data_IF_008303532412
#
_entry.id   IF_008303532412
#
_cell.length_a   1.000
_cell.length_b   1.000
_cell.length_c   1.000
_cell.angle_alpha   90.00
_cell.angle_beta   90.00
_cell.angle_gamma   90.00
#
_symmetry.space_group_name_H-M   'P 1'
#
loop_
_entity.id
_entity.type
_entity.pdbx_description
1 polymer ?
#
# COMPACT_ATOMS: atom_id res chain seq x y z
N UNK A 1 -2.96 -28.60 -27.90
CA UNK A 1 -3.77 -29.83 -29.06
C UNK A 1 -2.85 -30.73 -30.11
N UNK A 2 -1.65 -30.50 -30.40
CA UNK A 2 -0.93 -30.62 -30.66
C UNK A 2 -0.39 -32.40 -30.32
N UNK A 3 0.44 -31.54 -29.52
CA UNK A 3 0.63 -32.77 -28.59
C UNK A 3 -0.02 -33.81 -27.58
N UNK A 4 -1.20 -33.64 -27.71
CA UNK A 4 -2.08 -34.87 -27.46
C UNK A 4 -2.69 -35.72 -28.48
N UNK A 5 -2.85 -35.19 -29.70
CA UNK A 5 -3.01 -35.79 -30.54
C UNK A 5 -1.97 -36.57 -31.40
N UNK A 6 -0.51 -36.42 -31.78
CA UNK A 6 0.88 -36.88 -32.00
C UNK A 6 0.59 -38.26 -30.72
N UNK A 7 0.65 -38.06 -29.29
CA UNK A 7 0.96 -39.25 -28.28
C UNK A 7 -0.53 -40.21 -28.26
N UNK A 8 -1.85 -39.92 -29.17
CA UNK A 8 -2.79 -40.92 -28.72
C UNK A 8 -2.36 -41.78 -30.36
N UNK A 9 -1.81 -40.92 -31.21
CA UNK A 9 -1.72 -41.46 -32.82
C UNK A 9 -0.56 -42.64 -32.13
N UNK A 10 0.33 -42.55 -31.62
CA UNK A 10 1.95 -43.32 -31.40
C UNK A 10 0.91 -44.55 -30.63
N UNK A 11 0.16 -44.21 -29.56
CA UNK A 11 -0.30 -45.29 -28.69
C UNK A 11 -1.31 -46.15 -29.62
N UNK A 12 -1.88 -45.71 -30.30
CA UNK A 12 -3.21 -46.26 -31.46
C UNK A 12 -2.12 -47.49 -31.88
N UNK A 13 -1.28 -47.48 -32.49
CA UNK A 13 -0.14 -48.15 -33.50
C UNK A 13 0.33 -49.20 -32.54
N UNK A 14 1.45 -48.60 -31.62
CA UNK A 14 1.97 -49.66 -30.53
C UNK A 14 0.56 -50.68 -29.98
N UNK A 15 -0.79 -50.44 -29.70
CA UNK A 15 -1.54 -51.37 -29.75
C UNK A 15 -1.71 -51.69 -30.58
N UNK A 16 -1.79 -51.54 -31.83
CA UNK A 16 -2.08 -52.40 -32.93
C UNK A 16 -0.90 -53.12 -33.45
N UNK A 17 0.28 -52.91 -32.86
CA UNK A 17 1.46 -53.86 -33.18
C UNK A 17 1.64 -55.14 -31.55
N UNK A 18 1.50 -54.20 -30.78
CA UNK A 18 1.21 -55.78 -29.57
C UNK A 18 -0.16 -57.11 -29.71
N UNK A 19 -1.43 -56.37 -30.26
CA UNK A 19 -1.91 -57.11 -30.39
C UNK A 19 -1.91 -58.01 -32.12
N UNK A 20 -1.10 -57.65 -32.63
CA UNK A 20 -0.86 -58.67 -34.01
C UNK A 20 0.55 -59.37 -33.30
N UNK A 21 1.65 -59.16 -32.24
CA UNK A 21 2.05 -60.02 -31.73
C UNK A 21 1.81 -61.24 -31.51
N UNK A 22 0.65 -60.51 -30.15
CA UNK A 22 -0.67 -61.86 -29.01
C UNK A 22 -1.04 -62.95 -30.63
N UNK A 23 -1.65 -61.96 -31.40
CA UNK A 23 -2.44 -63.35 -32.08
C UNK A 23 -1.32 -64.08 -32.50
N UNK A 24 -0.31 -63.79 -33.23
CA UNK A 24 0.60 -64.71 -33.28
C UNK A 24 1.48 -65.72 -32.77
N UNK A 25 1.26 -65.16 -31.08
CA UNK A 25 1.40 -66.60 -30.15
C UNK A 25 0.72 -67.03 -29.53
N UNK A 26 -0.48 -66.53 -29.65
CA UNK A 26 -1.78 -67.67 -29.47
C UNK A 26 -1.71 -68.86 -30.36
N UNK A 27 -1.79 -68.51 -31.54
CA UNK A 27 -1.47 -69.80 -32.47
C UNK A 27 -0.30 -71.07 -32.74
N UNK A 28 0.76 -70.36 -31.97
CA UNK A 28 1.52 -71.44 -31.62
C UNK A 28 1.71 -72.54 -30.33
N UNK A 29 0.87 -72.46 -29.80
CA UNK A 29 0.23 -72.93 -28.46
C UNK A 29 1.25 -72.66 -27.08
N UNK A 30 1.44 -70.89 -27.07
CA UNK A 30 2.91 -70.86 -26.06
C UNK A 30 1.77 -69.25 -25.16
N UNK A 31 0.75 -70.48 -24.56
CA UNK A 31 -0.25 -69.36 -23.85
C UNK A 31 0.78 -68.57 -22.84
N UNK A 32 1.83 -69.82 -22.24
CA UNK A 32 2.40 -68.97 -20.64
C UNK A 32 3.53 -67.45 -21.40
N UNK A 33 4.09 -67.73 -22.78
CA UNK A 33 4.45 -66.47 -23.17
C UNK A 33 3.47 -65.19 -23.21
N UNK A 34 1.93 -65.54 -24.29
CA UNK A 34 1.17 -64.59 -24.32
C UNK A 34 1.11 -63.83 -22.66
N UNK A 35 0.40 -64.71 -22.22
CA UNK A 35 0.39 -64.31 -20.45
C UNK A 35 1.42 -63.54 -20.45
N UNK A 36 2.57 -63.30 -20.00
CA UNK A 36 3.84 -62.33 -19.90
C UNK A 36 3.98 -61.69 -20.68
N UNK A 37 3.59 -61.49 -21.79
CA UNK A 37 3.54 -60.47 -23.11
C UNK A 37 2.43 -59.62 -22.68
N UNK A 38 1.25 -60.29 -22.45
CA UNK A 38 0.27 -59.42 -21.93
C UNK A 38 0.00 -58.63 -20.73
N UNK A 39 0.88 -59.03 -19.87
CA UNK A 39 0.87 -58.63 -18.44
C UNK A 39 2.17 -57.29 -18.45
N UNK A 40 3.37 -57.50 -19.32
CA UNK A 40 3.68 -56.40 -19.52
C UNK A 40 3.70 -55.55 -20.21
N UNK A 41 2.33 -55.52 -21.14
CA UNK A 41 1.62 -54.13 -22.21
C UNK A 41 0.85 -53.56 -21.10
N UNK A 42 0.18 -54.29 -20.20
CA UNK A 42 -0.55 -53.67 -18.75
C UNK A 42 -0.15 -52.99 -18.04
N UNK A 43 1.34 -53.36 -17.54
CA UNK A 43 2.71 -52.74 -17.22
C UNK A 43 2.66 -51.21 -17.49
N UNK A 44 3.33 -51.50 -18.80
CA UNK A 44 3.97 -50.28 -19.58
C UNK A 44 2.66 -49.29 -19.49
N UNK A 45 1.95 -49.39 -20.12
CA UNK A 45 0.58 -48.79 -19.96
C UNK A 45 0.11 -47.99 -18.57
N UNK A 46 -0.05 -48.83 -17.47
CA UNK A 46 -0.51 -48.67 -15.71
C UNK A 46 1.06 -47.44 -15.81
N UNK A 47 1.97 -47.83 -16.13
CA UNK A 47 3.69 -46.74 -15.81
C UNK A 47 2.77 -44.90 -16.76
N UNK A 48 2.60 -45.46 -18.27
CA UNK A 48 2.42 -44.50 -18.97
C UNK A 48 1.45 -43.62 -18.16
N UNK A 49 0.40 -44.00 -18.26
CA UNK A 49 -0.69 -43.19 -17.05
C UNK A 49 -0.60 -42.75 -16.11
N UNK A 50 0.37 -43.22 -15.34
CA UNK A 50 0.92 -43.05 -14.04
C UNK A 50 1.84 -41.71 -14.07
N UNK A 51 2.84 -41.37 -15.17
CA UNK A 51 3.84 -40.61 -15.40
C UNK A 51 2.50 -39.50 -16.33
N UNK A 52 1.95 -39.53 -16.88
CA UNK A 52 0.83 -38.68 -17.47
C UNK A 52 0.10 -37.84 -16.12
N UNK A 53 -0.53 -38.46 -15.53
CA UNK A 53 -1.44 -37.85 -14.37
C UNK A 53 0.06 -36.97 -13.63
N UNK A 54 1.14 -37.77 -13.27
CA UNK A 54 1.92 -37.10 -12.26
C UNK A 54 2.78 -35.91 -12.94
N UNK A 55 2.85 -35.74 -14.14
CA UNK A 55 3.36 -34.36 -15.13
C UNK A 55 2.12 -33.32 -15.12
N UNK A 56 0.86 -34.08 -15.15
CA UNK A 56 -0.02 -33.05 -15.14
C UNK A 56 -0.30 -32.45 -13.49
N UNK A 57 -0.58 -33.00 -12.73
CA UNK A 57 -0.15 -32.34 -11.36
C UNK A 57 1.02 -31.55 -11.18
N UNK A 58 2.34 -31.65 -11.48
CA UNK A 58 3.10 -31.00 -11.48
C UNK A 58 2.86 -29.76 -12.02
N UNK A 59 2.50 -30.05 -13.50
CA UNK A 59 1.93 -29.02 -14.13
C UNK A 59 1.11 -28.10 -13.76
N UNK A 60 0.19 -28.23 -12.49
CA UNK A 60 -1.42 -27.57 -11.94
C UNK A 60 -0.50 -27.09 -10.60
N UNK A 61 0.18 -27.79 -10.17
CA UNK A 61 0.98 -27.02 -8.85
C UNK A 61 1.58 -25.68 -9.36
N UNK A 62 2.44 -26.64 -10.27
CA UNK A 62 3.36 -24.67 -10.94
C UNK A 62 2.98 -23.48 -11.27
N UNK A 63 1.30 -23.57 -12.03
CA UNK A 63 0.46 -22.45 -12.04
C UNK A 63 0.17 -22.08 -11.25
N UNK A 64 -0.71 -22.77 -10.09
CA UNK A 64 -1.19 -22.64 -8.86
C UNK A 64 -0.31 -21.89 -8.35
N UNK A 65 1.13 -22.32 -8.10
CA UNK A 65 2.43 -21.49 -7.39
C UNK A 65 2.50 -20.02 -7.60
N UNK A 66 2.63 -19.87 -9.28
CA UNK A 66 2.85 -19.10 -9.89
C UNK A 66 1.51 -17.75 -10.07
N UNK A 67 0.21 -18.09 -9.78
CA UNK A 67 -0.54 -17.36 -9.28
C UNK A 67 -0.72 -16.92 -7.87
N UNK A 68 -0.65 -17.60 -7.22
CA UNK A 68 -0.42 -17.36 -5.51
C UNK A 68 0.96 -16.62 -5.61
N UNK A 69 1.92 -16.47 -5.61
CA UNK A 69 3.16 -15.67 -6.40
C UNK A 69 2.59 -14.29 -6.54
N UNK A 70 2.35 -14.39 -7.84
CA UNK A 70 1.65 -12.71 -8.24
C UNK A 70 0.65 -12.16 -7.73
N UNK A 71 0.01 -13.12 -6.65
CA UNK A 71 -1.56 -12.80 -6.03
C UNK A 71 -0.64 -11.68 -4.63
N UNK A 72 0.06 -12.56 -3.70
CA UNK A 72 0.72 -11.84 -3.07
C UNK A 72 1.61 -10.80 -3.17
N UNK A 73 2.06 -11.22 -4.08
CA UNK A 73 2.85 -9.47 -4.79
C UNK A 73 2.27 -8.32 -4.81
N UNK A 74 0.40 -9.15 -5.22
CA UNK A 74 -0.13 -7.30 -5.66
C UNK A 74 -0.70 -7.13 -4.81
N UNK A 75 -0.76 -8.33 -3.45
CA UNK A 75 -1.07 -7.72 -2.36
C UNK A 75 -0.29 -6.95 -1.31
N UNK A 76 1.05 -7.57 -1.41
CA UNK A 76 2.44 -6.67 -0.70
C UNK A 76 2.45 -5.31 -0.88
N UNK A 77 2.07 -5.14 -2.66
CA UNK A 77 2.25 -3.57 -3.39
C UNK A 77 0.74 -3.03 -2.10
N UNK A 78 -0.23 -3.25 -2.68
CA UNK A 78 -1.89 -2.65 -1.99
C UNK A 78 -1.49 -2.49 -0.54
N UNK A 79 -0.90 -2.95 0.54
CA UNK A 79 -0.41 -3.48 2.02
C UNK A 79 0.43 -1.80 1.85
N UNK A 80 1.45 -1.77 1.48
CA UNK A 80 2.37 -1.07 1.43
C UNK A 80 1.91 0.15 1.16
N UNK A 81 1.23 0.58 -0.07
CA UNK A 81 0.25 1.73 -0.03
C UNK A 81 -0.78 2.09 1.12
N UNK A 82 -1.74 1.22 1.45
CA UNK A 82 -2.62 1.67 2.67
C UNK A 82 -1.57 1.77 4.16
N UNK A 83 -0.72 0.54 4.04
CA UNK A 83 -0.22 1.44 5.10
C UNK A 83 0.76 2.96 5.47
N UNK A 84 1.06 3.25 4.17
CA UNK A 84 1.65 4.69 4.03
C UNK A 84 0.67 5.62 4.34
N UNK A 85 -0.65 5.58 4.20
CA UNK A 85 -1.90 5.93 4.07
C UNK A 85 -2.36 6.14 5.82
N UNK A 86 -2.35 4.92 6.26
CA UNK A 86 -2.95 4.99 7.85
C UNK A 86 -1.96 5.20 8.92
N UNK A 87 -0.44 5.79 8.28
CA UNK A 87 0.49 6.18 9.54
C UNK A 87 0.72 7.22 9.33
N UNK A 88 0.20 8.33 7.69
CA UNK A 88 -0.32 9.65 7.73
C UNK A 88 -1.70 9.73 8.74
N UNK A 89 -2.54 9.06 8.33
CA UNK A 89 -4.01 9.37 8.76
C UNK A 89 -3.57 9.14 10.71
N UNK A 90 -2.88 8.32 11.30
CA UNK A 90 -2.28 8.55 12.36
C UNK A 90 -1.74 8.92 12.75
N UNK A 91 -0.82 10.07 12.18
CA UNK A 91 0.17 11.35 12.36
C UNK A 91 -0.70 12.45 12.74
N UNK A 92 -1.87 12.78 11.30
CA UNK A 92 -2.50 13.63 11.76
C UNK A 92 -3.38 13.75 12.83
N UNK A 93 -4.46 12.78 13.50
CA UNK A 93 -4.86 12.47 14.56
C UNK A 93 -4.64 12.70 15.69
N UNK A 94 -3.29 12.27 15.61
CA UNK A 94 -2.02 12.73 17.10
C UNK A 94 -1.36 14.13 17.03
N UNK A 95 -1.35 14.97 15.95
CA UNK A 95 -1.43 16.23 15.92
C UNK A 95 -2.63 17.00 16.14
N UNK A 96 -3.81 17.09 15.87
CA UNK A 96 -5.49 16.87 16.44
C UNK A 96 -5.54 16.81 18.03
N UNK A 97 -5.00 15.73 18.15
CA UNK A 97 -5.00 15.39 20.03
C UNK A 97 -4.02 16.54 21.00
N UNK A 98 -2.84 16.68 19.82
CA UNK A 98 -1.92 17.46 20.59
C UNK A 98 -2.01 18.95 20.70
N UNK A 99 -3.16 19.87 19.59
CA UNK A 99 -3.88 20.83 19.66
C UNK A 99 -4.59 20.97 20.22
N UNK A 100 -5.44 19.91 20.80
CA UNK A 100 -6.24 19.86 21.65
C UNK A 100 -5.67 19.75 23.09
N UNK A 101 -4.83 19.36 23.56
CA UNK A 101 -4.18 19.44 24.64
C UNK A 101 -3.68 20.60 25.06
N UNK A 102 -3.21 21.55 23.59
CA UNK A 102 -2.45 22.46 23.94
C UNK A 102 -3.91 23.80 24.32
N UNK A 103 -4.80 23.78 23.48
CA UNK A 103 -5.95 24.69 23.39
C UNK A 103 -6.51 24.30 25.30
N UNK A 104 -6.23 23.37 25.59
CA UNK A 104 -7.09 23.17 27.01
C UNK A 104 -5.93 23.29 27.96
N UNK A 105 -4.95 23.47 28.31
CA UNK A 105 -3.79 23.74 28.82
C UNK A 105 -3.02 24.92 29.04
N UNK A 106 -3.12 25.55 27.97
CA UNK A 106 -2.17 26.87 27.68
C UNK A 106 -2.09 27.23 26.12
N UNK A 107 -3.52 27.46 25.90
CA UNK A 107 -4.54 28.49 24.69
C UNK A 107 -3.64 29.44 24.56
N UNK A 108 -2.80 30.21 25.22
CA UNK A 108 -2.09 31.41 24.97
C UNK A 108 -0.74 30.81 24.06
N UNK A 109 -0.52 29.88 23.66
CA UNK A 109 0.85 28.99 23.17
C UNK A 109 0.45 29.36 21.31
N UNK A 110 -0.98 29.18 21.25
CA UNK A 110 -1.43 29.67 19.98
C UNK A 110 -1.60 30.96 20.02
N UNK A 111 -1.21 31.61 18.32
CA UNK A 111 -1.83 32.93 18.08
C UNK A 111 -3.48 33.24 18.48
N UNK A 112 -3.67 34.24 18.61
CA UNK A 112 -5.25 34.58 18.44
C UNK A 112 -6.25 34.28 16.85
N UNK A 113 -5.30 34.69 16.09
CA UNK A 113 -5.48 34.31 14.50
C UNK A 113 -5.65 32.79 14.31
N UNK A 114 -5.16 32.15 15.11
CA UNK A 114 -4.91 30.35 14.46
C UNK A 114 -5.76 29.48 15.26
N UNK A 115 -6.45 30.01 16.95
CA UNK A 115 -7.30 29.70 17.74
C UNK A 115 -8.63 28.60 16.65
N UNK A 116 -9.21 30.09 16.07
CA UNK A 116 -10.26 30.02 15.34
C UNK A 116 -10.45 28.65 14.34
N UNK A 117 -9.37 28.92 13.29
CA UNK A 117 -8.79 27.69 12.19
C UNK A 117 -8.58 26.56 12.71
N UNK A 118 -7.73 26.23 14.32
CA UNK A 118 -7.61 25.38 15.18
C UNK A 118 -8.67 24.49 15.34
N UNK A 119 -9.84 25.03 16.40
CA UNK A 119 -11.18 24.58 16.60
C UNK A 119 -11.65 24.11 15.66
N UNK A 120 -11.67 24.66 14.12
CA UNK A 120 -12.43 23.77 13.20
C UNK A 120 -11.99 22.41 12.30
N UNK A 121 -10.41 22.75 12.83
CA UNK A 121 -9.34 21.70 12.21
C UNK A 121 -9.46 20.47 12.99
N UNK A 122 -10.06 20.37 14.63
CA UNK A 122 -9.84 19.37 15.25
C UNK A 122 -10.92 18.38 14.76
N UNK A 123 -12.03 18.84 14.28
CA UNK A 123 -13.15 18.02 14.19
C UNK A 123 -12.80 17.40 12.54
N UNK A 124 -11.93 17.93 11.66
CA UNK A 124 -11.87 17.10 10.53
C UNK A 124 -11.57 15.71 10.59
N UNK A 125 -12.24 14.94 9.88
CA UNK A 125 -11.95 13.68 9.72
C UNK A 125 -11.12 13.16 8.62
N UNK A 126 -10.49 12.05 9.17
CA UNK A 126 -9.46 11.38 7.38
C UNK A 126 -10.68 10.89 6.22
N UNK A 127 -10.21 10.98 5.29
CA UNK A 127 -11.08 9.88 4.33
C UNK A 127 -11.19 8.66 4.44
N UNK A 128 -12.62 8.35 3.98
CA UNK A 128 -13.06 6.92 3.66
C UNK A 128 -11.39 5.92 3.55
N UNK A 129 -11.66 4.80 4.21
CA UNK A 129 -10.47 4.06 3.93
C UNK A 129 -10.80 3.03 3.60
N UNK A 130 -10.65 2.08 2.45
CA UNK A 130 -11.34 0.69 1.93
C UNK A 130 -9.89 0.10 1.04
N UNK A 131 -9.77 -1.17 1.54
CA UNK A 131 -8.84 -1.97 1.53
C UNK A 131 -8.78 -2.63 -0.33
N UNK A 132 -7.94 -1.78 -1.20
CA UNK A 132 -7.95 -2.35 -2.33
C UNK A 132 -6.94 -3.85 -2.27
N UNK A 133 -6.65 -4.14 -1.24
CA UNK A 133 -6.07 -5.86 -1.27
C UNK A 133 -7.11 -6.47 -1.41
N UNK A 134 -8.98 -6.64 -1.23
CA UNK A 134 -9.50 -7.25 -0.97
C UNK A 134 -10.20 -7.55 -2.41
N UNK A 135 -9.74 -6.75 -3.55
CA UNK A 135 -10.27 -7.68 -4.95
C UNK A 135 -8.76 -8.96 -5.41
N UNK A 136 -8.11 -8.63 -4.67
CA UNK A 136 -6.08 -9.36 -5.11
C UNK A 136 -7.22 -10.74 -4.32
N UNK A 137 -7.33 -10.92 -2.92
CA UNK A 137 -7.41 -11.76 -1.85
C UNK A 137 -8.56 -12.26 -2.30
N UNK A 138 -9.24 -12.24 -3.05
CA UNK A 138 -10.47 -12.89 -3.55
C UNK A 138 -10.16 -14.14 -4.67
N UNK A 139 -8.46 -13.97 -5.49
CA UNK A 139 -8.13 -14.84 -6.31
C UNK A 139 -6.74 -15.30 -5.19
N UNK A 140 -6.64 -15.58 -4.11
CA UNK A 140 -5.52 -16.17 -3.39
C UNK A 140 -5.81 -17.49 -3.29
N UNK A 141 -5.48 -18.48 -3.80
CA UNK A 141 -5.77 -19.69 -3.94
C UNK A 141 -4.20 -20.37 -3.07
N UNK A 142 -4.69 -20.96 -1.65
CA UNK A 142 -3.49 -21.64 -1.08
C UNK A 142 -3.32 -22.83 -1.43
N UNK A 143 -2.35 -23.38 -0.94
CA UNK A 143 -2.07 -24.97 -0.27
C UNK A 143 -2.76 -24.95 0.98
N UNK A 144 -3.51 -26.41 0.90
CA UNK A 144 -4.01 -26.53 2.33
C UNK A 144 -3.34 -27.28 3.01
N UNK A 145 -2.35 -27.88 2.56
CA UNK A 145 -0.72 -28.47 2.75
C UNK A 145 0.52 -27.60 3.74
N UNK A 146 0.30 -26.60 2.89
CA UNK A 146 1.10 -25.20 3.51
C UNK A 146 1.26 -24.60 5.02
N UNK A 147 1.62 -24.78 5.61
CA UNK A 147 1.02 -24.14 7.19
C UNK A 147 1.65 -22.12 6.73
N UNK A 148 2.50 -21.67 5.90
CA UNK A 148 2.97 -20.48 5.60
C UNK A 148 1.76 -19.99 4.91
N UNK A 149 1.27 -20.32 3.63
CA UNK A 149 -0.03 -20.01 3.26
C UNK A 149 -1.40 -20.22 4.00
N UNK A 150 -1.51 -21.01 4.46
CA UNK A 150 -2.41 -21.19 5.22
C UNK A 150 -2.67 -19.98 6.26
N UNK A 151 -1.26 -19.73 6.94
CA UNK A 151 -1.35 -19.11 7.99
C UNK A 151 -0.73 -17.25 7.33
N UNK A 152 -0.55 -16.98 6.51
CA UNK A 152 -0.61 -15.92 5.60
C UNK A 152 -2.29 -15.79 5.27
N UNK A 153 -3.17 -16.44 4.51
CA UNK A 153 -4.34 -16.50 4.24
C UNK A 153 -5.16 -15.60 5.52
N UNK A 154 -5.08 -16.49 6.68
CA UNK A 154 -5.63 -16.11 8.39
C UNK A 154 -5.43 -14.87 8.45
N UNK A 155 -3.82 -14.26 8.20
CA UNK A 155 -3.38 -12.91 8.93
C UNK A 155 -4.60 -11.12 7.76
N UNK A 156 -4.35 -12.10 6.44
CA UNK A 156 -4.75 -11.22 5.77
C UNK A 156 -6.43 -10.93 5.88
N UNK A 157 -7.31 -12.42 6.08
CA UNK A 157 -8.62 -12.00 6.53
C UNK A 157 -8.71 -11.17 7.56
N UNK A 158 -8.00 -11.32 9.11
CA UNK A 158 -7.97 -10.57 9.78
C UNK A 158 -7.97 -9.13 9.36
N UNK A 159 -7.03 -8.90 9.07
CA UNK A 159 -6.72 -7.48 8.47
C UNK A 159 -7.88 -6.90 7.91
N UNK A 160 -8.43 -7.34 6.41
CA UNK A 160 -9.80 -7.38 5.81
C UNK A 160 -10.92 -6.92 6.86
N UNK A 161 -11.05 -8.21 7.74
CA UNK A 161 -11.99 -7.66 8.34
C UNK A 161 -12.02 -6.95 9.47
N UNK A 162 -10.96 -6.12 9.81
CA UNK A 162 -11.37 -5.06 10.60
C UNK A 162 -10.65 -4.15 9.84
N UNK A 163 -10.27 -3.84 8.24
CA UNK A 163 -10.34 -2.14 7.47
C UNK A 163 -11.87 -1.76 7.42
N UNK A 164 -12.70 -2.80 6.82
CA UNK A 164 -14.21 -2.34 6.90
C UNK A 164 -14.83 -1.46 7.95
N UNK A 165 -14.28 -1.38 9.45
CA UNK A 165 -14.67 -1.45 10.63
C UNK A 165 -14.60 -0.03 11.63
N UNK A 166 -13.24 0.81 10.63
CA UNK A 166 -12.33 1.47 11.37
C UNK A 166 -12.84 3.12 11.02
N UNK A 167 -13.83 3.46 10.25
CA UNK A 167 -14.77 4.43 10.05
C UNK A 167 -16.10 5.00 10.59
N UNK A 168 -15.57 5.20 11.40
CA UNK A 168 -17.16 6.07 11.98
C UNK A 168 -16.92 7.90 12.00
N UNK A 169 -17.68 8.37 11.96
CA UNK A 169 -17.55 9.71 11.58
C UNK A 169 -17.64 10.34 13.40
N UNK A 170 -16.66 11.44 13.43
CA UNK A 170 -16.63 11.99 14.85
C UNK A 170 -17.87 12.86 14.91
N UNK A 171 -18.74 12.89 15.99
CA UNK A 171 -19.65 13.91 16.54
C UNK A 171 -18.62 15.17 16.51
N UNK A 172 -19.29 16.61 16.12
CA UNK A 172 -18.93 17.79 15.96
C UNK A 172 -19.56 18.81 17.00
N UNK A 173 -19.44 18.52 18.24
CA UNK A 173 -19.77 19.50 19.42
C UNK A 173 -18.71 21.00 19.61
N UNK A 174 -17.88 21.17 18.96
CA UNK A 174 -16.74 22.61 18.64
C UNK A 174 -17.59 23.38 17.48
N UNK A 175 -18.12 22.92 16.62
CA UNK A 175 -18.61 22.88 15.04
C UNK A 175 -20.09 23.59 15.87
N UNK A 176 -21.01 22.44 16.78
CA UNK A 176 -21.92 23.21 17.20
C UNK A 176 -22.16 24.30 18.15
N UNK A 177 -21.08 24.36 18.91
CA UNK A 177 -20.83 25.82 19.83
C UNK A 177 -20.61 26.92 18.90
N UNK A 178 -19.78 27.16 18.30
CA UNK A 178 -19.26 28.09 16.67
C UNK A 178 -20.40 28.28 16.25
N UNK A 179 -21.26 27.72 16.03
CA UNK A 179 -22.36 28.01 15.42
C UNK A 179 -23.53 28.54 16.29
N UNK A 180 -23.60 28.31 17.46
CA UNK A 180 -24.74 28.81 18.55
C UNK A 180 -24.02 30.21 18.77
N UNK A 181 -22.23 30.61 18.77
CA UNK A 181 -21.83 31.71 18.98
C UNK A 181 -22.06 32.50 17.95
N UNK A 182 -22.87 31.60 16.72
CA UNK A 182 -22.42 33.13 15.44
C UNK A 182 -21.63 32.82 14.30
N UNK A 183 -20.57 32.31 14.51
CA UNK A 183 -19.33 32.04 13.55
C UNK A 183 -19.69 31.60 12.41
N UNK A 184 -19.37 32.26 11.01
CA UNK A 184 -19.35 31.18 9.84
C UNK A 184 -18.66 29.63 10.20
N UNK A 185 -19.56 28.64 9.18
CA UNK A 185 -18.71 27.74 9.36
C UNK A 185 -17.93 27.60 8.37
N UNK A 186 -16.54 27.46 8.75
CA UNK A 186 -15.26 26.95 7.37
C UNK A 186 -15.05 25.33 7.36
N UNK A 187 -14.46 25.01 6.51
CA UNK A 187 -14.59 23.35 6.53
C UNK A 187 -12.93 23.05 5.59
N UNK A 188 -12.13 23.08 7.21
CA UNK A 188 -10.74 22.71 6.47
C UNK A 188 -10.56 21.23 6.09
N UNK A 189 -9.66 20.95 6.02
CA UNK A 189 -9.24 19.54 5.06
C UNK A 189 -8.64 18.74 5.81
N UNK A 190 -8.98 17.42 6.20
CA UNK A 190 -7.66 16.81 7.04
C UNK A 190 -6.65 16.57 6.54
N UNK A 191 -5.44 16.75 7.15
CA UNK A 191 -4.09 17.13 7.31
C UNK A 191 -3.50 18.21 6.17
N UNK A 192 -4.10 18.45 5.11
CA UNK A 192 -3.88 19.76 4.09
C UNK A 192 -3.90 20.90 5.18
N UNK A 193 -4.86 21.05 5.62
CA UNK A 193 -5.21 22.53 6.15
C UNK A 193 -4.02 22.53 7.26
N UNK A 194 -3.53 21.81 7.65
CA UNK A 194 -2.00 21.38 8.92
C UNK A 194 -0.90 21.88 7.69
N UNK A 195 -0.36 21.44 7.00
CA UNK A 195 0.27 21.66 5.67
C UNK A 195 0.19 22.98 5.12
N UNK A 196 -1.02 23.63 4.84
CA UNK A 196 -0.51 24.76 4.25
C UNK A 196 -0.84 25.96 5.43
N UNK A 197 -0.57 26.08 6.62
CA UNK A 197 -0.36 26.83 7.64
C UNK A 197 -1.93 27.71 7.69
N UNK A 198 -2.95 26.57 7.01
CA UNK A 198 -4.49 27.50 6.71
C UNK A 198 -5.05 27.34 8.53
N UNK A 199 -4.65 28.19 9.58
CA UNK A 199 -5.17 28.26 10.63
C UNK A 199 -5.18 29.94 11.09
N UNK A 200 -4.82 30.52 9.85
CA UNK A 200 -4.98 31.95 9.60
C UNK A 200 -6.44 32.68 8.78
N UNK A 201 -6.97 32.91 9.44
CA UNK A 201 -8.31 33.33 8.83
C UNK A 201 -8.80 34.61 8.71
N UNK A 202 -7.71 35.44 8.70
CA UNK A 202 -7.68 36.69 8.92
C UNK A 202 -8.30 37.48 7.42
N UNK A 203 -8.31 36.93 6.29
CA UNK A 203 -9.09 36.86 5.54
C UNK A 203 -10.82 36.81 5.48
N UNK A 204 -11.10 35.91 6.20
CA UNK A 204 -12.24 35.22 6.83
C UNK A 204 -13.13 35.94 7.65
N UNK A 205 -12.34 35.89 8.41
CA UNK A 205 -13.00 36.48 10.19
C UNK A 205 -12.38 38.32 10.73
N UNK A 206 -13.18 38.76 11.18
CA UNK A 206 -12.66 40.34 12.24
C UNK A 206 -11.94 39.88 13.42
N UNK A 207 -11.15 40.88 13.60
CA UNK A 207 -10.46 41.04 14.59
C UNK A 207 -11.48 40.70 15.87
N UNK A 208 -12.54 40.87 16.14
CA UNK A 208 -12.83 40.62 17.93
C UNK A 208 -13.77 39.29 17.38
N UNK A 209 -13.86 38.61 16.39
CA UNK A 209 -14.18 37.01 16.42
C UNK A 209 -13.43 36.45 16.83
N UNK A 210 -12.12 36.70 16.85
CA UNK A 210 -11.07 35.93 17.14
C UNK A 210 -10.57 36.11 18.27
N UNK A 211 -10.75 37.22 18.64
CA UNK A 211 -10.94 37.92 20.55
C UNK A 211 -12.18 36.77 20.87
N UNK A 212 -13.16 36.76 20.26
CA UNK A 212 -14.38 35.76 21.03
C UNK A 212 -14.25 34.29 21.27
N UNK A 213 -13.37 33.63 19.72
CA UNK A 213 -13.13 32.31 19.88
C UNK A 213 -11.89 32.24 20.64
N UNK A 214 -11.17 32.84 21.09
CA UNK A 214 -9.81 33.17 22.34
C UNK A 214 -10.63 32.68 24.00
N UNK A 215 -11.64 33.31 23.80
CA UNK A 215 -12.54 33.58 25.43
C UNK A 215 -13.42 32.61 25.74
N UNK A 216 -14.29 31.82 23.94
CA UNK A 216 -14.64 30.45 24.54
C UNK A 216 -13.86 29.44 24.53
N UNK A 217 -12.64 29.08 24.69
CA UNK A 217 -11.58 28.29 24.52
C UNK A 217 -11.75 27.70 26.47
N UNK A 218 -11.70 29.15 27.17
CA UNK A 218 -11.55 28.74 28.39
C UNK A 218 -13.45 28.79 28.88
N UNK A 219 -14.38 28.80 28.46
CA UNK A 219 -15.40 28.21 28.74
C UNK A 219 -15.61 26.77 29.19
N UNK A 220 -16.56 26.63 30.35
CA UNK A 220 -17.13 25.01 30.57
C UNK A 220 -17.18 23.96 29.11
N UNK A 221 -17.89 24.49 28.67
CA UNK A 221 -19.07 24.01 27.47
C UNK A 221 -17.84 23.83 26.51
N UNK A 222 -16.59 24.53 25.74
CA UNK A 222 -15.87 24.03 25.11
C UNK A 222 -14.59 23.44 25.46
N UNK A 223 -14.29 23.68 26.47
CA UNK A 223 -13.08 22.70 27.52
C UNK A 223 -13.88 21.41 27.36
N UNK A 224 -15.06 21.21 27.67
CA UNK A 224 -15.52 19.76 27.64
C UNK A 224 -15.56 19.52 26.28
N UNK A 225 -15.95 19.86 25.35
CA UNK A 225 -15.80 19.57 23.64
C UNK A 225 -14.71 19.37 23.34
N UNK A 226 -13.54 19.79 23.98
CA UNK A 226 -11.86 19.72 23.31
C UNK A 226 -10.95 18.36 24.02
N UNK A 227 -12.22 18.22 25.21
CA UNK A 227 -11.63 16.73 26.05
C UNK A 227 -12.45 15.30 25.21
N UNK A 228 -13.87 15.65 24.46
CA UNK A 228 -14.49 14.71 23.67
C UNK A 228 -13.82 14.40 22.36
N UNK A 229 -13.36 15.60 22.21
CA UNK A 229 -12.62 15.53 20.35
C UNK A 229 -10.86 14.77 20.62
N UNK A 230 -10.51 14.67 22.17
CA UNK A 230 -9.53 14.65 22.27
C UNK A 230 -9.32 12.64 22.24
N UNK A 231 -10.33 12.57 23.30
CA UNK A 231 -10.83 10.75 23.51
C UNK A 231 -11.07 10.36 22.04
N UNK A 232 -11.78 10.90 21.59
CA UNK A 232 -12.19 10.19 19.87
C UNK A 232 -11.26 10.03 19.18
N UNK A 233 -10.45 10.87 18.97
CA UNK A 233 -9.18 11.28 18.30
C UNK A 233 -8.30 10.06 18.99
N UNK A 234 -8.03 9.43 19.84
CA UNK A 234 -7.49 8.10 20.66
C UNK A 234 -7.95 7.21 20.53
N UNK A 235 -9.21 7.40 20.21
CA UNK A 235 -9.69 6.01 19.80
C UNK A 235 -9.43 5.11 18.53
N UNK A 236 -9.43 6.71 17.31
CA UNK A 236 -9.72 6.30 15.74
C UNK A 236 -7.92 6.01 15.79
N UNK A 237 -7.26 6.71 16.49
CA UNK A 237 -5.81 6.46 16.40
C UNK A 237 -5.34 4.72 16.83
N UNK A 238 -5.83 4.54 17.72
CA UNK A 238 -6.17 3.00 18.07
C UNK A 238 -6.52 1.85 17.36
N UNK A 239 -7.59 2.64 16.23
CA UNK A 239 -8.11 1.68 15.81
C UNK A 239 -7.16 1.58 14.56
N UNK A 240 -6.91 2.76 13.82
CA UNK A 240 -5.74 2.50 12.63
C UNK A 240 -4.65 1.52 12.56
N UNK A 241 -3.78 2.25 14.21
CA UNK A 241 -2.71 1.45 14.95
C UNK A 241 -3.04 0.33 14.79
N UNK A 242 -3.90 -0.31 15.39
CA UNK A 242 -4.07 -2.05 15.00
C UNK A 242 -3.90 -3.03 13.68
N UNK A 243 -5.04 -2.07 12.77
CA UNK A 243 -5.12 -1.69 11.15
C UNK A 243 -3.22 -2.03 10.29
N UNK A 244 -3.11 -1.05 10.98
CA UNK A 244 -1.28 -0.99 10.41
C UNK A 244 -0.52 -2.10 10.40
N UNK A 245 -0.70 -2.33 11.82
CA UNK A 245 0.14 -3.25 12.82
C UNK A 245 -0.43 -4.83 11.99
N UNK A 246 -1.45 -5.09 11.77
CA UNK A 246 -2.05 -6.30 10.95
C UNK A 246 -1.32 -6.49 9.16
N UNK A 247 -0.99 -4.97 8.89
CA UNK A 247 -0.77 -5.00 7.21
C UNK A 247 0.40 -4.81 7.51
N UNK A 248 1.95 -4.26 8.34
CA UNK A 248 2.84 -4.11 8.23
C UNK A 248 3.33 -5.85 8.90
N UNK A 249 2.29 -6.58 9.67
CA UNK A 249 2.63 -7.91 10.02
C UNK A 249 2.37 -9.24 8.48
N UNK A 250 1.81 -8.89 8.15
CA UNK A 250 1.04 -9.46 7.13
C UNK A 250 2.44 -9.15 5.77
N UNK A 251 2.62 -8.10 5.60
CA UNK A 251 3.90 -7.57 4.76
C UNK A 251 5.51 -8.45 4.95
N UNK A 252 5.76 -8.36 6.38
CA UNK A 252 6.71 -8.88 7.15
C UNK A 252 6.74 -10.42 7.01
N UNK A 253 5.40 -11.22 6.85
CA UNK A 253 5.28 -12.41 6.52
C UNK A 253 5.55 -12.71 5.37
N UNK A 254 4.97 -12.17 3.95
CA UNK A 254 5.18 -12.10 2.90
C UNK A 254 6.77 -11.98 2.66
N UNK A 255 7.28 -11.17 2.80
CA UNK A 255 8.69 -10.84 2.90
C UNK A 255 9.86 -12.06 3.50
N UNK A 256 9.35 -12.60 4.56
CA UNK A 256 10.11 -13.77 5.10
C UNK A 256 9.95 -14.99 4.61
N UNK A 257 9.19 -15.26 4.23
CA UNK A 257 8.25 -16.41 3.62
C UNK A 257 8.93 -16.62 1.93
N UNK A 258 9.10 -15.36 1.30
CA UNK A 258 8.91 -14.63 -0.12
C UNK A 258 9.63 -13.71 -0.50
N UNK A 259 11.03 -13.94 -0.09
CA UNK A 259 11.82 -12.94 -0.39
C UNK A 259 11.95 -12.40 -1.68
N UNK A 260 11.76 -12.87 -2.64
CA UNK A 260 11.32 -12.67 -4.18
C UNK A 260 10.13 -11.80 -4.95
N UNK A 261 9.28 -11.73 -4.02
CA UNK A 261 8.29 -10.91 -4.27
C UNK A 261 8.70 -9.32 -3.84
N UNK A 262 8.49 -8.14 -4.59
CA UNK A 262 8.73 -7.36 -5.36
C UNK A 262 8.51 -5.95 -5.11
N UNK A 263 8.87 -4.74 -4.18
CA UNK A 263 8.12 -3.62 -4.09
C UNK A 263 7.72 -2.99 -5.26
N UNK A 264 7.09 -2.70 -6.16
CA UNK A 264 6.43 -2.19 -7.53
C UNK A 264 6.37 -0.52 -7.46
N UNK A 265 6.66 0.16 -7.82
CA UNK A 265 6.39 1.89 -7.97
C UNK A 265 6.78 1.54 -9.41
N UNK A 266 5.93 2.54 -9.85
CA UNK A 266 6.09 2.95 -11.70
C UNK A 266 6.24 4.72 -11.74
N UNK A 267 7.33 5.81 -12.61
CA UNK A 267 7.19 6.89 -12.97
C UNK A 267 7.58 7.72 -12.08
N UNK A 268 9.08 7.50 -10.92
CA UNK A 268 8.97 8.16 -10.03
C UNK A 268 9.75 9.15 -10.64
N UNK A 269 9.20 10.66 -10.00
CA UNK A 269 10.01 11.86 -10.31
C UNK A 269 9.76 13.03 -9.36
N UNK A 270 10.43 14.12 -10.08
CA UNK A 270 10.42 15.16 -9.16
C UNK A 270 9.63 16.57 -9.84
N UNK A 271 9.10 17.18 -8.66
CA UNK A 271 7.90 18.50 -9.69
C UNK A 271 8.52 19.58 -8.48
N UNK A 272 8.26 20.84 -9.39
CA UNK A 272 7.84 22.19 -8.23
C UNK A 272 9.18 23.28 -8.62
N UNK A 273 8.85 23.79 -7.79
CA UNK A 273 10.06 25.02 -8.22
C UNK A 273 10.96 25.23 -8.14
N UNK A 274 11.97 24.30 -7.38
CA UNK A 274 13.12 23.53 -7.30
C UNK A 274 13.75 22.95 -8.62
N UNK A 275 12.92 22.75 -9.05
CA UNK A 275 13.10 21.51 -10.79
C UNK A 275 13.73 22.89 -11.45
N UNK A 276 14.19 22.02 -12.94
CA UNK A 276 14.61 22.44 -13.66
C UNK A 276 13.53 23.35 -14.64
N UNK A 277 12.19 22.45 -14.48
CA UNK A 277 11.02 23.45 -15.55
C UNK A 277 10.73 24.61 -14.09
N UNK A 278 10.66 24.50 -12.61
CA UNK A 278 10.43 25.51 -12.10
C UNK A 278 9.16 25.98 -11.89
N UNK A 279 8.12 25.03 -11.91
CA UNK A 279 6.68 25.25 -11.80
C UNK A 279 6.05 23.43 -10.99
N UNK A 280 4.95 23.70 -10.74
CA UNK A 280 4.64 22.56 -10.33
C UNK A 280 3.16 21.60 -11.34
N UNK A 281 3.42 22.21 -12.52
CA UNK A 281 3.07 21.33 -13.66
C UNK A 281 3.69 20.61 -14.48
N UNK A 282 5.07 20.22 -14.30
CA UNK A 282 6.00 19.46 -15.30
C UNK A 282 6.91 18.41 -14.46
N UNK A 283 7.04 17.27 -14.43
CA UNK A 283 7.53 16.46 -13.61
C UNK A 283 9.11 15.66 -14.68
N UNK A 284 10.33 15.72 -13.66
CA UNK A 284 11.48 15.51 -13.96
C UNK A 284 11.69 13.77 -13.54
N UNK A 285 11.45 12.84 -14.48
CA UNK A 285 11.39 11.41 -14.33
C UNK A 285 12.37 11.17 -13.98
N UNK A 286 12.35 10.32 -13.48
CA UNK A 286 13.57 9.34 -12.59
C UNK A 286 13.84 7.77 -13.31
N UNK A 287 14.80 7.09 -13.82
CA UNK A 287 14.88 5.94 -13.85
C UNK A 287 15.05 4.63 -12.65
N UNK A 288 14.44 4.21 -12.74
CA UNK A 288 14.70 2.73 -12.16
C UNK A 288 15.85 1.68 -12.59
N UNK A 289 16.67 1.80 -11.41
CA UNK A 289 18.10 1.18 -11.04
C UNK A 289 18.73 -0.46 -10.60
N UNK A 290 17.84 -0.69 -9.36
CA UNK A 290 17.45 -1.38 -8.60
C UNK A 290 16.24 -2.17 -8.51
N UNK A 291 15.74 -3.15 -9.43
CA UNK A 291 14.07 -3.40 -9.57
C UNK A 291 13.77 -4.10 -7.74
N UNK A 292 14.45 -5.19 -7.73
CA UNK A 292 14.80 -5.51 -6.17
C UNK A 292 14.54 -4.61 -5.14
N UNK A 293 15.32 -3.70 -4.98
CA UNK A 293 15.28 -2.94 -4.19
C UNK A 293 14.25 -1.51 -4.38
N UNK A 294 13.33 -0.97 -5.17
CA UNK A 294 13.03 -0.33 -5.85
C UNK A 294 14.07 1.27 -5.83
N UNK A 295 15.11 1.17 -6.32
CA UNK A 295 15.61 2.51 -6.31
C UNK A 295 15.73 2.99 -7.80
N UNK A 296 15.27 4.22 -7.70
CA UNK A 296 15.15 5.62 -8.75
C UNK A 296 16.51 6.23 -8.51
N UNK A 297 16.77 6.53 -9.90
CA UNK A 297 17.88 7.86 -9.78
C UNK A 297 17.92 8.17 -11.57
N UNK A 298 18.85 9.93 -11.32
CA UNK A 298 18.69 10.42 -11.99
C UNK A 298 19.67 11.78 -12.18
N UNK A 299 19.73 12.30 -13.25
CA UNK A 299 20.80 13.51 -12.89
C UNK A 299 19.85 15.14 -13.20
N UNK A 300 19.51 15.68 -12.20
CA UNK A 300 19.01 16.26 -11.97
C UNK A 300 19.80 18.13 -11.80
N UNK A 301 19.19 19.20 -12.32
CA UNK A 301 19.49 20.25 -12.17
C UNK A 301 18.63 21.17 -11.20
N UNK A 302 19.36 21.92 -10.15
CA UNK A 302 17.79 22.46 -9.33
C UNK A 302 18.53 23.86 -9.57
N UNK A 303 17.47 24.52 -9.52
CA UNK A 303 17.37 26.09 -9.45
C UNK A 303 17.29 26.19 -7.81
N UNK A 304 16.81 25.83 -7.16
CA UNK A 304 16.62 26.14 -5.88
C UNK A 304 15.04 26.60 -5.27
N UNK A 305 14.82 25.79 -4.03
CA UNK A 305 13.27 26.35 -4.10
C UNK A 305 12.48 25.00 -3.92
N UNK A 306 11.56 24.94 -3.21
CA UNK A 306 10.91 23.85 -2.84
C UNK A 306 10.14 22.85 -4.18
N UNK A 307 10.25 21.40 -4.03
CA UNK A 307 10.52 20.11 -4.70
C UNK A 307 9.11 18.83 -3.81
N UNK A 308 8.39 18.28 -4.48
CA UNK A 308 8.19 17.20 -4.17
C UNK A 308 8.75 16.07 -5.33
N UNK A 309 8.42 14.51 -4.56
CA UNK A 309 8.59 13.75 -5.19
C UNK A 309 7.27 12.91 -5.57
N UNK A 310 7.14 12.37 -6.48
CA UNK A 310 5.56 11.59 -7.10
C UNK A 310 6.08 10.31 -7.77
N UNK A 311 4.49 9.59 -7.80
CA UNK A 311 4.55 8.41 -8.74
C UNK A 311 3.50 8.91 -9.65
N UNK A 312 3.56 8.20 -10.53
CA UNK A 312 2.98 8.77 -11.89
C UNK A 312 2.17 10.26 -12.32
N UNK A 313 3.36 11.42 -12.13
CA UNK A 313 2.71 12.42 -12.05
C UNK A 313 1.34 12.98 -11.47
N UNK A 314 0.96 12.10 -10.51
CA UNK A 314 -0.18 12.15 -9.56
C UNK A 314 0.18 13.18 -8.24
N UNK A 315 -0.95 13.59 -7.44
CA UNK A 315 -0.60 14.18 -6.32
C UNK A 315 -1.54 12.98 -5.20
N UNK A 316 -2.02 11.87 -5.72
CA UNK A 316 -2.47 10.72 -4.85
C UNK A 316 -1.56 9.92 -4.49
N UNK A 317 -0.33 9.37 -4.83
CA UNK A 317 0.94 9.40 -4.14
C UNK A 317 2.37 10.28 -4.38
N UNK A 318 2.33 11.02 -3.30
CA UNK A 318 3.48 11.65 -3.27
C UNK A 318 4.41 11.99 -1.70
N UNK A 319 5.31 12.38 -2.27
CA UNK A 319 6.27 12.45 -0.98
C UNK A 319 6.90 13.37 -1.29
N UNK A 320 6.89 14.01 0.19
CA UNK A 320 7.91 15.33 0.47
C UNK A 320 9.01 15.33 2.01
N UNK A 321 9.61 16.03 2.48
CA UNK A 321 10.43 15.66 2.95
C UNK A 321 11.57 16.95 4.22
N UNK A 322 11.59 16.55 5.32
CA UNK A 322 12.11 18.06 6.41
C UNK A 322 13.36 18.20 5.90
N UNK A 323 14.56 17.63 4.86
CA UNK A 323 16.00 17.84 4.77
C UNK A 323 16.16 17.87 3.60
N UNK A 324 17.32 18.48 3.28
CA UNK A 324 18.22 18.43 2.12
C UNK A 324 19.94 18.79 2.24
N UNK A 325 20.34 17.56 1.88
CA UNK A 325 20.52 17.06 0.53
C UNK A 325 19.64 15.54 0.89
N UNK A 326 19.75 15.26 2.26
CA UNK A 326 19.12 13.88 2.16
C UNK A 326 17.81 13.80 3.41
N UNK A 327 17.17 13.10 3.02
CA UNK A 327 15.93 12.96 4.48
C UNK A 327 15.09 11.49 4.01
N UNK A 328 14.45 11.51 4.65
CA UNK A 328 13.17 10.17 4.48
C UNK A 328 11.97 10.69 4.06
N UNK A 329 11.07 9.97 2.99
CA UNK A 329 10.16 10.06 2.07
C UNK A 329 9.32 10.09 3.29
N UNK A 330 8.32 11.11 2.94
CA UNK A 330 6.84 11.36 4.26
C UNK A 330 6.32 11.63 3.07
N UNK A 331 4.51 10.58 3.86
CA UNK A 331 3.80 10.75 2.43
C UNK A 331 2.76 11.31 2.71
N UNK A 332 2.40 12.73 1.37
CA UNK A 332 1.87 13.81 1.89
C UNK A 332 3.00 15.10 2.79
N UNK A 333 4.38 15.02 2.90
CA UNK A 333 4.96 15.97 3.59
C UNK A 333 5.69 16.98 3.13
N UNK A 334 5.71 17.70 4.08
CA UNK A 334 6.22 18.89 3.59
C UNK A 334 7.10 19.27 1.96
N UNK A 335 7.02 20.47 1.36
CA UNK A 335 7.98 20.41 0.39
C UNK A 335 9.32 20.68 0.76
N UNK A 336 10.33 20.18 -0.06
CA UNK A 336 11.96 19.56 0.16
C UNK A 336 12.58 21.01 -0.08
N UNK A 337 12.81 21.65 0.55
CA UNK A 337 13.88 22.90 0.02
C UNK A 337 15.11 22.80 -0.16
N UNK A 338 14.95 22.77 -1.74
CA UNK A 338 16.51 22.56 -2.42
C UNK A 338 17.31 23.42 -2.79
N UNK A 339 18.95 22.96 -2.64
CA UNK A 339 19.46 24.51 -3.01
C UNK A 339 20.00 24.36 -4.69
N UNK A 340 20.22 25.06 -5.17
CA UNK A 340 20.39 25.32 -6.46
C UNK A 340 21.72 24.58 -6.76
N UNK A 341 21.85 23.97 -8.23
CA UNK A 341 23.21 22.76 -8.29
C UNK A 341 22.68 21.41 -9.20
N UNK A 342 24.05 20.77 -9.57
CA UNK A 342 23.76 19.53 -10.48
C UNK A 342 23.80 18.60 -9.33
N UNK A 343 22.47 17.26 -9.47
CA UNK A 343 22.85 16.55 -8.42
C UNK A 343 22.60 15.10 -9.28
N UNK A 344 23.33 14.00 -8.21
CA UNK A 344 22.75 12.76 -8.73
C UNK A 344 22.01 12.23 -7.57
N UNK A 345 20.41 12.67 -8.05
CA UNK A 345 19.63 12.17 -6.82
C UNK A 345 18.89 10.69 -7.22
N UNK A 346 19.17 9.93 -5.65
CA UNK A 346 19.18 8.77 -5.84
C UNK A 346 17.94 8.64 -4.58
N UNK A 347 16.54 7.44 -5.15
CA UNK A 347 15.26 7.65 -4.25
C UNK A 347 15.41 5.93 -3.67
N UNK A 348 15.41 5.83 -2.61
CA UNK A 348 15.56 3.71 -1.88
C UNK A 348 14.11 4.21 -1.79
N UNK A 349 13.17 3.69 -2.64
CA UNK A 349 11.51 3.59 -1.92
C UNK A 349 11.23 1.87 -1.02
N UNK A 350 12.30 1.49 -0.85
CA UNK A 350 12.24 0.22 0.33
C UNK A 350 13.01 0.78 1.77
N UNK A 351 13.89 1.88 1.57
CA UNK A 351 14.00 2.26 2.50
C UNK A 351 13.41 3.90 3.38
N UNK A 352 12.44 4.27 2.27
CA UNK A 352 11.70 5.44 2.17
C UNK A 352 12.53 6.28 2.51
N UNK A 353 14.06 6.45 1.45
CA UNK A 353 14.70 7.84 2.05
C UNK A 353 15.40 8.43 0.13
N UNK A 354 15.81 9.49 0.16
CA UNK A 354 16.50 10.28 -1.06
C UNK A 354 17.64 10.79 -0.33
N UNK A 355 18.43 10.99 -1.37
CA UNK A 355 19.67 11.57 -1.10
C UNK A 355 20.14 12.18 -2.31
N UNK A 356 20.38 13.69 -2.62
CA UNK A 356 20.93 14.54 -4.02
C UNK A 356 22.47 14.82 -3.61
N UNK A 357 23.37 13.91 -4.13
CA UNK A 357 24.72 13.61 -4.48
C UNK A 357 25.17 14.90 -5.41
N UNK A 358 25.99 15.67 -5.02
CA UNK A 358 26.36 17.03 -5.72
C UNK A 358 27.24 16.45 -6.48
N UNK A 359 27.24 16.67 -7.90
CA UNK A 359 28.33 16.44 -9.12
C UNK A 359 28.84 17.76 -9.09
N UNK A 360 30.50 17.65 -8.73
CA UNK A 360 31.49 18.15 -9.24
C UNK A 360 31.43 18.35 -10.58
N UNK A 361 31.58 19.81 -10.76
CA UNK A 361 32.22 20.07 -12.44
C UNK A 361 33.69 19.92 -12.62
#
# INVERSE_FOLDING_TARGET
MIIQDYSKFQFFEMISLFRKIRQKLLTENRVTRYLVYAVGEIFLVVIGILIALQVNNWNEERKRNSNFLATIEQIYNGLELESQELDYVIQNLTQQQDLAAILFNNPDSISMEEVLGTLFYLETDPKDFHSSIGFHFQRLIVNPEDNNENLLARKLTNYLGRSDLVFRKSEKPISAILTKEGFASISPSFGYSLFMGLFNLTGNFQPEEFLKAKDLVSTQEMRTALVQIAQAKEFQKTEMSQLLDLGKNGMKQIKESYPDIRLLYENIGIIGEGTSFGDWSNDTPLKLVDRDKSIWEGVVTLKGGPLKIRENESWIVNWGGSSFPKGNLEWFGQDIQSVAGEYRLVIDMTLKTYEFFPISK
#
